data_IF_933204829805
#
_entry.id   IF_933204829805
#
_cell.length_a   1.000
_cell.length_b   1.000
_cell.length_c   1.000
_cell.angle_alpha   90.00
_cell.angle_beta   90.00
_cell.angle_gamma   90.00
#
_symmetry.space_group_name_H-M   'P 1'
#
loop_
_entity.id
_entity.type
_entity.pdbx_description
1 polymer ?
#
# COMPACT_ATOMS: atom_id res chain seq x y z
N UNK A 1 -11.09 12.60 12.57
CA UNK A 1 -10.71 12.83 11.49
C UNK A 1 -8.91 13.71 11.40
N UNK A 2 -8.03 13.31 11.10
CA UNK A 2 -6.74 13.16 11.31
C UNK A 2 -6.62 14.86 10.40
N UNK A 3 -6.09 16.01 11.02
CA UNK A 3 -5.72 16.81 10.08
C UNK A 3 -4.42 16.75 9.08
N UNK A 4 -4.36 17.02 7.58
CA UNK A 4 -3.36 17.02 6.96
C UNK A 4 -1.95 17.53 7.35
N UNK A 5 -0.82 16.50 7.41
CA UNK A 5 0.17 16.59 7.65
C UNK A 5 0.92 18.06 7.41
N UNK A 6 0.95 19.11 8.75
CA UNK A 6 0.75 20.82 8.44
C UNK A 6 2.54 20.30 7.66
N UNK A 7 2.65 21.45 7.19
CA UNK A 7 3.56 22.32 6.47
C UNK A 7 3.97 20.94 5.35
N UNK A 8 3.22 20.45 4.84
CA UNK A 8 3.74 19.12 3.85
C UNK A 8 4.58 19.65 2.90
N UNK A 9 3.66 20.89 2.10
CA UNK A 9 4.57 21.51 1.05
C UNK A 9 6.17 21.95 1.42
N UNK A 10 6.36 22.55 2.43
CA UNK A 10 7.09 23.49 3.14
C UNK A 10 8.34 22.46 3.37
N UNK A 11 8.10 21.07 3.34
CA UNK A 11 9.28 20.12 3.69
C UNK A 11 9.63 19.24 2.49
N UNK A 12 10.60 19.84 3.05
CA UNK A 12 11.89 19.44 1.31
C UNK A 12 11.89 18.56 1.05
N UNK A 13 11.72 17.39 0.42
CA UNK A 13 12.49 16.02 -0.29
C UNK A 13 13.81 16.29 0.11
N UNK A 14 14.28 15.02 0.97
CA UNK A 14 15.65 14.64 1.48
C UNK A 14 16.27 13.59 1.28
N UNK A 15 17.91 13.31 1.24
CA UNK A 15 18.05 11.88 1.10
C UNK A 15 17.50 11.02 2.39
N UNK A 16 17.15 9.67 2.07
CA UNK A 16 16.63 8.51 2.22
C UNK A 16 17.42 8.10 3.78
N UNK A 17 18.66 8.35 4.12
CA UNK A 17 19.43 8.16 5.45
C UNK A 17 18.92 9.22 6.14
N UNK A 18 18.62 10.54 5.79
CA UNK A 18 18.18 11.71 6.54
C UNK A 18 16.89 11.67 6.64
N UNK A 19 15.97 11.01 5.91
CA UNK A 19 14.64 10.61 5.83
C UNK A 19 14.45 9.33 7.10
N UNK A 20 15.03 8.99 7.39
CA UNK A 20 14.83 7.46 8.18
C UNK A 20 15.77 7.90 9.88
N UNK A 21 16.82 8.78 9.78
CA UNK A 21 17.32 9.38 11.00
C UNK A 21 16.29 9.28 12.31
N UNK A 22 15.08 9.96 12.06
CA UNK A 22 14.25 9.96 13.75
C UNK A 22 13.34 8.41 13.73
N UNK A 23 13.28 7.78 12.62
CA UNK A 23 13.20 6.26 13.24
C UNK A 23 13.86 5.70 13.35
N UNK A 24 15.13 5.34 13.33
CA UNK A 24 16.08 4.33 13.93
C UNK A 24 15.65 3.97 15.48
N UNK A 25 15.37 4.49 16.30
CA UNK A 25 14.91 4.09 17.75
C UNK A 25 13.56 3.85 18.01
N UNK A 26 12.71 3.41 16.60
CA UNK A 26 11.25 2.95 16.11
C UNK A 26 12.20 1.43 15.94
N UNK A 27 12.65 1.63 14.31
CA UNK A 27 13.49 0.83 13.86
C UNK A 27 14.74 0.50 13.75
N UNK A 28 15.51 0.12 14.98
CA UNK A 28 16.75 -0.43 15.28
C UNK A 28 17.51 -0.78 13.83
N UNK A 29 17.26 -1.54 12.99
CA UNK A 29 17.70 -1.68 11.79
C UNK A 29 17.64 -1.42 10.46
N UNK A 30 17.22 0.00 10.60
CA UNK A 30 16.88 0.73 9.36
C UNK A 30 17.83 1.26 8.60
N UNK A 31 18.67 1.60 9.67
CA UNK A 31 19.67 1.71 8.58
C UNK A 31 20.52 0.80 7.63
N UNK A 32 20.37 -0.31 8.28
CA UNK A 32 21.06 -1.67 7.28
C UNK A 32 20.04 -1.57 6.15
N UNK A 33 18.56 -1.89 6.43
CA UNK A 33 17.80 -1.76 5.88
C UNK A 33 18.15 -0.96 4.17
N UNK A 34 18.05 0.12 4.96
CA UNK A 34 18.15 1.26 3.78
C UNK A 34 19.70 1.38 2.78
N UNK A 35 20.65 0.99 3.23
CA UNK A 35 21.67 0.59 2.79
C UNK A 35 21.46 -0.86 1.52
N UNK A 36 20.83 -2.09 1.95
CA UNK A 36 20.38 -3.27 1.04
C UNK A 36 18.99 -2.55 -0.08
N UNK A 37 18.50 -1.34 0.11
CA UNK A 37 17.49 -0.80 -0.60
C UNK A 37 18.44 -0.34 -1.67
N UNK A 38 19.05 0.63 -1.52
CA UNK A 38 20.45 1.24 -2.25
C UNK A 38 20.70 0.42 -2.96
N UNK A 39 21.40 -0.80 -2.93
CA UNK A 39 22.44 -1.49 -3.95
C UNK A 39 21.37 -1.78 -4.84
N UNK A 40 20.36 -2.28 -4.35
CA UNK A 40 19.30 -2.37 -5.71
C UNK A 40 18.54 -2.04 -6.21
N UNK A 41 18.50 -0.35 -5.90
CA UNK A 41 18.40 0.58 -6.47
C UNK A 41 19.21 1.70 -7.94
N UNK A 42 20.78 0.83 -8.32
CA UNK A 42 21.72 1.53 -8.59
C UNK A 42 21.46 2.40 -10.01
N UNK A 43 20.47 1.91 -10.87
CA UNK A 43 19.81 2.45 -11.84
C UNK A 43 18.31 2.27 -12.08
N UNK A 44 17.51 3.50 -11.34
CA UNK A 44 16.29 3.61 -11.23
C UNK A 44 15.80 3.60 -12.05
N UNK A 45 14.34 3.22 -12.20
CA UNK A 45 13.54 3.71 -13.71
C UNK A 45 12.83 4.39 -13.05
N UNK A 46 12.10 4.63 -14.24
CA UNK A 46 10.87 5.62 -14.02
C UNK A 46 11.08 7.46 -13.42
N UNK A 47 12.32 7.75 -13.83
CA UNK A 47 12.55 8.89 -13.87
C UNK A 47 12.71 9.38 -12.31
N UNK A 48 12.79 8.24 -11.14
CA UNK A 48 13.14 8.37 -9.81
C UNK A 48 14.88 8.38 -9.85
N UNK A 49 14.65 9.33 -9.07
CA UNK A 49 16.15 9.07 -8.14
C UNK A 49 16.60 7.76 -7.41
N UNK A 50 17.83 7.19 -7.20
CA UNK A 50 18.21 6.14 -6.29
C UNK A 50 17.55 6.49 -5.21
N UNK A 51 17.25 7.26 -4.32
CA UNK A 51 17.01 7.74 -2.89
C UNK A 51 15.38 7.34 -2.75
N UNK A 52 14.77 7.98 -4.06
CA UNK A 52 13.08 7.40 -4.28
C UNK A 52 13.09 6.24 -4.35
N UNK A 53 13.48 5.69 -5.81
CA UNK A 53 13.65 4.43 -5.62
C UNK A 53 13.51 3.42 -4.13
N UNK A 54 14.57 3.63 -3.49
CA UNK A 54 15.11 3.21 -2.66
C UNK A 54 13.97 3.12 -1.72
N UNK A 55 13.51 4.08 -1.24
CA UNK A 55 12.48 4.51 -0.30
C UNK A 55 11.06 3.51 -0.61
N UNK A 56 10.91 3.54 -2.19
CA UNK A 56 10.03 2.54 -2.33
C UNK A 56 10.03 1.37 -2.34
N UNK A 57 11.28 0.26 -2.27
CA UNK A 57 12.23 -0.51 -1.93
C UNK A 57 11.98 -1.01 -0.55
N UNK A 58 12.23 0.01 -0.02
CA UNK A 58 12.17 -0.35 1.45
C UNK A 58 11.03 -0.29 2.17
N UNK A 59 9.87 0.30 1.67
CA UNK A 59 8.50 -0.04 1.56
C UNK A 59 7.93 -1.91 1.73
N UNK A 60 8.46 -1.60 0.25
CA UNK A 60 8.26 -3.57 0.18
C UNK A 60 9.01 -4.64 0.87
N UNK A 61 10.13 -4.30 1.59
CA UNK A 61 11.02 -5.06 2.24
C UNK A 61 10.33 -5.77 3.13
N UNK A 62 10.37 -6.79 3.56
CA UNK A 62 10.05 -8.07 4.33
C UNK A 62 11.51 -8.66 4.92
N UNK A 63 11.60 -8.47 6.54
CA UNK A 63 12.69 -8.80 7.12
C UNK A 63 12.34 -9.21 8.47
N UNK A 64 13.05 -10.06 9.00
CA UNK A 64 12.45 -11.01 10.38
C UNK A 64 13.16 -10.49 11.19
N UNK A 65 12.78 -10.29 12.95
CA UNK A 65 10.96 -11.17 12.40
C UNK A 65 9.85 -10.07 11.76
N UNK A 66 9.42 -10.44 11.58
CA UNK A 66 8.35 -9.35 10.18
C UNK A 66 7.90 -8.28 11.14
N UNK A 67 7.36 -8.30 12.08
CA UNK A 67 6.79 -7.17 12.92
C UNK A 67 7.67 -5.63 13.04
N UNK A 68 8.87 -5.82 12.58
CA UNK A 68 10.38 -5.01 12.86
C UNK A 68 10.21 -4.44 11.00
N UNK A 69 9.64 -5.04 10.17
CA UNK A 69 9.28 -4.69 9.28
C UNK A 69 8.75 -2.73 8.76
N UNK A 70 9.43 -2.17 8.09
CA UNK A 70 8.75 -0.67 8.22
C UNK A 70 7.47 -0.50 7.59
N UNK A 71 7.24 -1.14 6.79
CA UNK A 71 5.81 -1.33 6.32
C UNK A 71 4.91 -1.52 7.53
N UNK A 72 5.47 -2.51 8.05
CA UNK A 72 4.07 -3.47 9.60
C UNK A 72 3.93 -2.17 10.31
N UNK A 73 4.99 -1.35 10.53
CA UNK A 73 5.27 -0.37 11.59
C UNK A 73 4.65 1.16 11.13
N UNK A 74 5.16 1.25 10.32
CA UNK A 74 4.64 2.54 9.55
C UNK A 74 2.72 2.84 9.32
N UNK A 75 2.01 1.01 9.09
CA UNK A 75 0.83 1.51 8.50
C UNK A 75 0.06 1.06 9.85
N UNK A 76 0.42 0.33 10.91
CA UNK A 76 0.11 0.43 12.16
C UNK A 76 -0.06 1.84 13.24
N UNK A 77 0.78 2.76 12.63
CA UNK A 77 0.91 3.92 12.97
C UNK A 77 0.09 4.25 12.62
N UNK A 78 -0.32 4.60 11.46
CA UNK A 78 -1.23 5.68 10.39
C UNK A 78 -2.66 4.63 10.60
N UNK A 79 -2.97 3.63 11.12
CA UNK A 79 -4.09 3.08 11.32
C UNK A 79 -4.50 3.80 12.89
N UNK A 80 -3.51 3.36 13.59
CA UNK A 80 -3.95 4.25 15.04
C UNK A 80 -4.56 5.67 15.08
N UNK A 81 -4.47 6.36 14.23
CA UNK A 81 -4.77 8.08 13.93
C UNK A 81 -4.33 9.06 14.75
N UNK A 82 -2.97 8.57 15.60
CA UNK A 82 -2.04 9.48 16.56
C UNK A 82 -1.05 10.33 15.98
N UNK A 83 -1.08 11.69 15.66
CA UNK A 83 -0.34 12.57 15.03
C UNK A 83 0.64 12.64 15.85
N UNK A 84 0.93 12.62 16.82
CA UNK A 84 2.23 12.20 17.41
C UNK A 84 3.26 11.41 17.47
N UNK A 85 2.79 9.48 17.21
CA UNK A 85 3.07 9.08 16.74
C UNK A 85 3.52 9.11 14.92
N UNK A 86 3.00 9.63 14.10
CA UNK A 86 3.41 10.17 12.91
C UNK A 86 4.14 11.08 12.99
N UNK A 87 4.71 11.95 13.60
CA UNK A 87 5.79 13.27 13.96
C UNK A 87 7.24 12.49 13.45
N UNK A 88 7.79 11.07 14.17
CA UNK A 88 8.86 10.87 13.64
C UNK A 88 9.24 10.55 12.53
N UNK A 89 7.81 10.10 10.98
CA UNK A 89 7.59 9.88 9.79
C UNK A 89 7.66 10.64 9.40
N UNK A 90 7.62 11.70 9.42
CA UNK A 90 6.94 13.14 8.28
C UNK A 90 7.76 13.21 7.04
N UNK A 91 9.54 12.98 7.23
CA UNK A 91 10.43 12.81 6.28
C UNK A 91 10.41 11.48 5.58
N UNK A 92 10.32 10.74 5.87
CA UNK A 92 10.40 9.49 5.40
C UNK A 92 9.09 9.31 4.22
N UNK A 93 7.61 9.65 5.18
CA UNK A 93 6.31 9.69 4.19
C UNK A 93 6.84 11.41 3.41
N UNK A 94 7.49 12.07 3.36
CA UNK A 94 7.24 13.36 2.46
C UNK A 94 8.62 12.62 1.38
N UNK A 95 9.43 11.71 1.34
CA UNK A 95 10.22 11.29 -0.06
C UNK A 95 9.72 9.89 -0.34
N UNK A 96 8.55 9.22 0.08
CA UNK A 96 8.14 8.50 -0.07
C UNK A 96 6.95 8.89 -1.13
N UNK A 97 6.11 9.49 -0.69
CA UNK A 97 4.78 10.17 -1.60
C UNK A 97 5.71 10.81 -2.27
N UNK A 98 6.49 11.63 -2.45
CA UNK A 98 6.67 12.20 -3.36
C UNK A 98 7.58 11.43 -4.53
N UNK A 99 8.11 10.08 -4.12
CA UNK A 99 7.93 9.06 -5.20
C UNK A 99 7.41 8.75 -6.08
N UNK A 100 6.49 8.42 -5.01
CA UNK A 100 4.94 7.90 -5.44
C UNK A 100 3.88 8.80 -6.72
N UNK A 101 4.43 9.79 -6.45
CA UNK A 101 3.42 10.85 -7.16
C UNK A 101 4.39 10.77 -8.46
N UNK A 102 5.10 10.59 -8.43
CA UNK A 102 6.11 10.70 -10.25
C UNK A 102 6.02 9.59 -11.02
N UNK A 103 5.10 8.66 -10.34
CA UNK A 103 4.68 7.63 -10.90
C UNK A 103 3.42 7.15 -11.63
N UNK A 104 2.93 6.95 -12.45
CA UNK A 104 1.77 7.03 -13.52
C UNK A 104 0.69 6.15 -12.42
N UNK A 105 -0.46 7.05 -12.25
CA UNK A 105 -1.74 6.90 -11.77
C UNK A 105 -2.45 5.78 -12.52
N UNK A 106 -2.60 4.14 -11.81
CA UNK A 106 -3.45 3.42 -12.57
C UNK A 106 -5.12 3.56 -11.85
N UNK A 107 -6.12 3.50 -13.38
CA UNK A 107 -7.37 3.77 -12.75
C UNK A 107 -7.86 2.29 -13.11
N UNK A 108 -8.27 1.25 -12.06
CA UNK A 108 -8.89 -0.13 -12.35
C UNK A 108 -9.35 -0.68 -11.13
N UNK A 109 -9.94 -1.58 -11.30
CA UNK A 109 -10.22 -2.53 -10.30
C UNK A 109 -8.49 -3.60 -9.59
N UNK A 110 -8.11 -3.18 -8.40
CA UNK A 110 -7.55 -4.04 -7.57
C UNK A 110 -7.46 -5.03 -6.81
N UNK A 111 -7.21 -5.63 -6.31
CA UNK A 111 -7.17 -6.92 -5.17
C UNK A 111 -6.82 -6.87 -4.11
N UNK A 112 -6.81 -7.15 -3.30
CA UNK A 112 -6.25 -7.05 -1.59
C UNK A 112 -7.01 -8.78 -1.08
N UNK A 113 -6.33 -9.65 -0.73
CA UNK A 113 -7.10 -10.47 0.37
C UNK A 113 -6.26 -10.32 1.57
N UNK A 114 -7.34 -10.67 2.65
CA UNK A 114 -7.10 -11.03 4.15
C UNK A 114 -7.17 -11.98 4.76
N UNK A 115 -6.76 -12.71 5.46
CA UNK A 115 -7.25 -13.89 6.28
C UNK A 115 -8.34 -13.40 7.64
N UNK A 116 -8.90 -12.63 7.27
CA UNK A 116 -9.88 -12.31 8.24
C UNK A 116 -11.42 -11.93 7.91
N UNK A 117 -12.28 -12.00 8.90
CA UNK A 117 -13.81 -11.94 8.14
C UNK A 117 -13.84 -10.41 8.56
N UNK A 118 -14.28 -9.57 7.75
CA UNK A 118 -14.60 -7.85 7.85
C UNK A 118 -15.66 -7.11 7.52
N UNK A 119 -16.52 -8.36 7.31
CA UNK A 119 -18.00 -7.98 6.71
C UNK A 119 -18.75 -7.10 7.67
N UNK A 120 -18.81 -6.89 9.13
CA UNK A 120 -19.25 -5.88 10.35
C UNK A 120 -18.24 -4.44 9.94
N UNK A 121 -17.15 -4.93 10.03
CA UNK A 121 -16.47 -3.35 9.88
C UNK A 121 -16.77 -2.44 8.61
N UNK A 122 -16.98 -3.40 7.33
CA UNK A 122 -17.05 -2.40 6.10
C UNK A 122 -18.76 -2.92 5.61
N UNK A 123 -19.76 -2.67 6.55
CA UNK A 123 -21.17 -2.61 5.86
C UNK A 123 -21.27 -1.78 4.66
N UNK A 124 -22.29 -2.48 3.58
CA UNK A 124 -22.24 -1.60 2.44
C UNK A 124 -23.21 -0.44 2.47
N UNK A 125 -22.96 0.49 1.67
CA UNK A 125 -23.01 2.04 2.11
C UNK A 125 -22.31 3.03 2.83
N UNK A 126 -21.13 2.66 3.59
CA UNK A 126 -20.28 3.03 4.33
C UNK A 126 -19.16 3.46 3.91
N UNK A 127 -19.11 5.25 3.74
CA UNK A 127 -17.98 5.78 3.44
C UNK A 127 -16.84 5.69 4.42
N UNK A 128 -15.69 6.16 4.13
CA UNK A 128 -14.33 5.83 5.54
C UNK A 128 -13.60 6.18 4.71
N UNK A 129 -12.67 6.64 5.36
CA UNK A 129 -10.83 7.02 4.79
C UNK A 129 -9.88 6.02 5.47
N UNK A 130 -9.37 5.38 4.52
CA UNK A 130 -8.23 4.36 4.16
C UNK A 130 -7.24 4.72 4.65
N UNK A 131 -6.94 5.32 5.49
CA UNK A 131 -5.41 5.64 6.20
C UNK A 131 -4.39 4.83 5.70
N UNK A 132 -3.99 3.46 5.67
CA UNK A 132 -2.85 3.21 5.87
C UNK A 132 -2.44 3.01 3.88
N UNK A 133 -1.36 3.03 3.89
CA UNK A 133 -0.78 2.10 2.13
C UNK A 133 -1.30 0.97 2.39
N UNK A 134 -1.68 0.12 1.22
CA UNK A 134 -2.45 -1.01 0.96
C UNK A 134 -1.11 -1.59 -0.41
N UNK A 135 -0.43 -2.83 0.12
CA UNK A 135 -0.32 -2.87 -1.14
C UNK A 135 -1.63 -4.21 -1.64
N UNK A 136 -2.18 -4.45 -2.96
CA UNK A 136 -2.67 -4.63 -3.65
C UNK A 136 -2.00 -5.37 -5.02
N UNK A 137 -3.11 -6.23 -5.48
CA UNK A 137 -2.29 -6.73 -6.89
C UNK A 137 -3.55 -6.39 -7.89
N UNK A 138 -3.00 -6.03 -9.27
CA UNK A 138 -4.16 -6.51 -10.13
C UNK A 138 -4.49 -7.45 -10.65
N UNK A 139 -3.42 -8.98 -10.37
CA UNK A 139 -3.81 -10.27 -10.57
C UNK A 139 -4.69 -10.91 -9.41
N UNK A 140 -5.81 -11.79 -9.77
CA UNK A 140 -6.78 -12.74 -8.83
C UNK A 140 -5.91 -14.05 -8.64
N UNK A 141 -5.18 -14.24 -9.52
CA UNK A 141 -4.49 -15.62 -9.72
C UNK A 141 -3.82 -15.22 -8.47
N UNK A 142 -3.15 -14.45 -8.05
CA UNK A 142 -2.24 -14.59 -6.83
C UNK A 142 -2.55 -14.62 -5.70
N UNK A 143 -4.22 -14.34 -5.61
CA UNK A 143 -4.53 -14.76 -4.39
C UNK A 143 -5.05 -16.26 -4.11
N UNK A 144 -4.44 -16.87 -5.21
CA UNK A 144 -4.94 -18.53 -4.90
C UNK A 144 -4.18 -18.78 -3.82
N UNK A 145 -2.76 -18.01 -3.88
CA UNK A 145 -1.57 -18.82 -3.50
C UNK A 145 -2.09 -18.47 -1.51
N UNK A 146 -1.59 -19.62 -0.55
CA UNK A 146 -1.91 -19.23 0.58
C UNK A 146 -1.34 -18.37 1.41
N UNK A 147 -0.31 -17.79 1.39
CA UNK A 147 0.64 -16.61 1.48
C UNK A 147 -0.87 -15.47 1.74
N UNK A 148 -1.38 -15.03 0.46
CA UNK A 148 -2.03 -13.51 0.24
C UNK A 148 -3.29 -14.14 1.05
N UNK A 149 -4.20 -14.81 0.27
CA UNK A 149 -5.84 -15.46 0.14
C UNK A 149 -5.94 -16.41 0.51
N UNK A 150 -5.35 -17.43 0.03
CA UNK A 150 -5.50 -18.88 -0.19
C UNK A 150 -7.27 -19.16 -0.22
N UNK A 151 -7.73 -20.52 -0.57
CA UNK A 151 -8.92 -20.94 -0.67
C UNK A 151 -9.46 -21.33 0.26
N UNK A 152 -9.38 -21.46 1.85
CA UNK A 152 -9.93 -21.72 2.72
C UNK A 152 -9.72 -21.06 3.82
N UNK A 153 -10.47 -21.48 5.05
CA UNK A 153 -10.46 -20.56 6.07
C UNK A 153 -11.09 -19.33 6.09
N UNK A 154 -11.61 -18.55 7.23
CA UNK A 154 -12.54 -17.35 7.49
C UNK A 154 -11.44 -16.11 6.76
N UNK A 155 -12.24 -15.76 5.68
CA UNK A 155 -11.05 -14.47 4.81
C UNK A 155 -12.16 -13.40 4.01
N UNK A 156 -11.45 -12.22 3.96
CA UNK A 156 -12.16 -11.36 3.43
C UNK A 156 -11.00 -10.70 2.03
N UNK A 157 -11.87 -10.82 0.75
CA UNK A 157 -11.28 -9.95 -0.53
C UNK A 157 -12.14 -8.71 -0.69
N UNK A 158 -11.35 -7.79 -0.74
CA UNK A 158 -11.38 -6.29 -1.13
C UNK A 158 -10.95 -6.48 -2.77
N UNK A 159 -12.40 -6.24 -3.63
CA UNK A 159 -12.15 -5.85 -5.00
C UNK A 159 -12.30 -4.17 -4.73
N UNK A 160 -11.33 -2.92 -5.31
CA UNK A 160 -11.36 -1.71 -5.13
C UNK A 160 -11.27 -1.28 -6.44
N UNK A 161 -12.27 -0.81 -6.71
CA UNK A 161 -12.60 0.28 -8.16
C UNK A 161 -11.31 1.40 -7.73
N UNK A 162 -10.16 1.68 -8.01
CA UNK A 162 -9.24 2.29 -7.90
C UNK A 162 -8.99 3.80 -8.57
N UNK A 163 -8.36 4.93 -8.61
CA UNK A 163 -8.06 6.14 -9.48
C UNK A 163 -6.94 5.95 -8.85
N UNK A 164 -6.29 6.01 -7.62
CA UNK A 164 -5.33 6.55 -7.50
C UNK A 164 -4.12 5.50 -7.18
N UNK A 165 -4.23 4.23 -7.70
CA UNK A 165 -3.06 3.12 -7.53
C UNK A 165 -1.74 3.62 -8.23
N UNK A 166 -0.74 3.01 -7.41
CA UNK A 166 0.64 3.51 -8.08
C UNK A 166 1.24 2.12 -8.09
N UNK A 167 1.34 1.34 -9.80
CA UNK A 167 2.45 0.56 -9.66
C UNK A 167 3.61 0.35 -9.61
N UNK A 168 4.27 -0.02 -8.72
CA UNK A 168 5.64 0.22 -8.13
C UNK A 168 6.34 -1.18 -8.18
N UNK A 169 5.79 -2.11 -9.58
CA UNK A 169 6.46 -3.56 -9.87
C UNK A 169 8.25 -3.19 -9.88
N UNK A 170 8.77 -1.89 -10.61
CA UNK A 170 10.22 -1.19 -10.81
C UNK A 170 10.71 -1.56 -9.85
N UNK A 171 10.03 -1.09 -8.71
CA UNK A 171 10.81 -0.06 -7.56
C UNK A 171 10.83 -1.32 -6.23
N UNK A 172 9.79 -2.21 -6.42
CA UNK A 172 9.65 -3.48 -5.23
C UNK A 172 10.62 -4.56 -4.88
N UNK A 173 10.57 -4.93 -3.63
CA UNK A 173 11.79 -6.14 -3.39
C UNK A 173 10.87 -7.02 -4.10
N UNK A 174 9.56 -7.32 -4.50
CA UNK A 174 9.60 -8.38 -4.85
C UNK A 174 8.51 -8.29 -6.18
N UNK A 175 9.24 -7.93 -7.68
CA UNK A 175 9.13 -7.41 -8.92
C UNK A 175 7.57 -8.42 -9.29
N UNK A 176 7.67 -9.99 -8.72
CA UNK A 176 6.18 -11.04 -9.52
C UNK A 176 5.11 -10.60 -9.05
N UNK A 177 5.19 -9.76 -8.10
CA UNK A 177 3.54 -9.58 -7.34
C UNK A 177 2.88 -8.65 -8.33
N UNK A 178 3.10 -8.31 -8.98
CA UNK A 178 2.35 -7.28 -10.12
C UNK A 178 1.66 -6.76 -8.75
N UNK A 179 2.51 -5.75 -8.12
CA UNK A 179 2.17 -4.87 -7.17
C UNK A 179 1.85 -3.37 -7.09
N UNK A 180 0.36 -3.22 -6.86
CA UNK A 180 -0.23 -2.37 -6.90
C UNK A 180 -0.12 -1.20 -5.35
N UNK A 181 0.41 -0.34 -5.36
CA UNK A 181 0.03 0.37 -3.73
C UNK A 181 -1.02 1.32 -3.69
N UNK A 182 -2.04 1.12 -3.14
CA UNK A 182 -3.09 1.81 -3.02
C UNK A 182 -2.39 3.15 -1.81
N UNK A 183 -2.68 4.31 -2.10
CA UNK A 183 -2.06 5.31 -1.74
C UNK A 183 -2.62 5.50 -0.10
N UNK A 184 -1.69 6.18 0.74
CA UNK A 184 -2.57 6.58 2.32
C UNK A 184 -3.88 7.49 2.11
N UNK A 185 -4.37 7.77 3.13
CA UNK A 185 -5.69 8.53 3.59
C UNK A 185 -6.47 8.54 2.23
N UNK A 186 -6.89 7.51 1.44
CA UNK A 186 -8.17 7.60 0.43
C UNK A 186 -9.37 7.09 0.60
N UNK A 187 -10.57 8.24 0.61
CA UNK A 187 -12.27 8.01 0.89
C UNK A 187 -12.64 6.82 0.42
N UNK A 188 -12.82 6.14 0.79
CA UNK A 188 -13.51 4.60 -0.20
C UNK A 188 -15.11 4.48 0.80
N UNK A 189 -16.01 4.19 -0.37
CA UNK A 189 -17.54 3.62 -0.51
C UNK A 189 -16.89 2.65 -0.61
N UNK A 190 -18.27 1.73 0.71
CA UNK A 190 -18.49 0.00 -0.07
C UNK A 190 -19.78 0.16 -0.75
N UNK A 191 -19.38 -0.47 -2.39
CA UNK A 191 -20.68 -0.17 -2.38
C UNK A 191 -21.37 -1.71 -2.83
N UNK A 192 -20.69 -2.98 -2.54
CA UNK A 192 -21.53 -4.00 -2.16
C UNK A 192 -20.43 -5.22 -1.01
N UNK A 193 -21.38 -6.11 -0.33
CA UNK A 193 -20.65 -6.96 0.46
C UNK A 193 -21.88 -8.81 0.48
N UNK A 194 -20.85 -9.31 -0.25
CA UNK A 194 -21.01 -10.67 -0.37
C UNK A 194 -20.34 -11.88 0.34
N UNK A 195 -21.40 -12.19 0.96
CA UNK A 195 -20.90 -13.94 1.56
C UNK A 195 -20.93 -14.80 0.54
N UNK A 196 -19.68 -15.39 0.06
CA UNK A 196 -19.57 -15.85 -1.23
C UNK A 196 -19.38 -17.82 -0.90
N UNK A 197 -19.66 -18.00 0.55
CA UNK A 197 -19.53 -19.48 1.27
C UNK A 197 -17.94 -19.55 1.32
N UNK A 198 -18.25 -20.54 2.21
CA UNK A 198 -16.49 -21.47 2.66
C UNK A 198 -15.45 -20.34 3.51
N UNK A 199 -16.52 -19.35 4.19
CA UNK A 199 -15.46 -18.60 4.99
C UNK A 199 -15.17 -16.92 4.06
N UNK A 200 -15.34 -17.33 3.22
CA UNK A 200 -14.79 -16.07 1.96
C UNK A 200 -16.14 -15.08 1.84
N UNK A 201 -16.08 -13.54 2.32
CA UNK A 201 -16.53 -12.70 2.02
C UNK A 201 -15.68 -11.66 1.18
N UNK A 202 -16.59 -11.23 0.11
CA UNK A 202 -16.36 -10.14 -1.61
C UNK A 202 -16.61 -8.92 -0.46
N UNK A 203 -15.77 -7.73 -0.55
CA UNK A 203 -16.26 -6.79 -0.55
C UNK A 203 -15.50 -5.49 -1.26
N UNK A 204 -16.85 -5.33 -2.23
CA UNK A 204 -16.39 -4.17 -3.56
C UNK A 204 -16.06 -2.68 -2.54
N UNK A 205 -15.42 -1.99 -3.05
CA UNK A 205 -14.85 -0.72 -2.53
C UNK A 205 -15.09 -0.14 -3.54
N UNK A 206 -15.62 1.35 -3.79
CA UNK A 206 -15.08 2.38 -4.94
C UNK A 206 -14.16 3.35 -4.10
N UNK A 207 -13.19 4.02 -4.88
CA UNK A 207 -12.70 5.14 -4.10
C UNK A 207 -13.28 6.42 -4.98
N UNK A 208 -13.36 7.45 -3.60
CA UNK A 208 -14.32 8.84 -3.93
C UNK A 208 -14.10 9.55 -3.50
N UNK A 209 -13.75 10.79 -4.40
CA UNK A 209 -13.65 12.02 -3.57
C UNK A 209 -11.87 12.24 -4.15
N UNK A 210 -11.62 13.49 -4.49
CA UNK A 210 -10.56 14.02 -5.21
C UNK A 210 -9.49 14.61 -3.59
N UNK A 211 -10.04 14.96 -2.67
CA UNK A 211 -9.55 15.24 -1.56
C UNK A 211 -8.67 14.43 -0.92
N UNK A 212 -7.06 15.20 -0.84
CA UNK A 212 -6.33 14.05 -0.26
C UNK A 212 -6.16 13.92 1.27
N UNK A 213 -6.72 13.10 2.59
CA UNK A 213 -6.86 13.80 3.78
C UNK A 213 -4.99 13.48 4.31
N UNK A 214 -4.33 12.96 3.45
CA UNK A 214 -2.98 13.24 4.13
C UNK A 214 -2.06 14.22 3.68
N UNK A 215 -2.16 14.56 2.68
CA UNK A 215 -1.21 15.93 2.15
C UNK A 215 -2.21 17.29 1.68
N UNK A 216 -3.34 17.60 2.65
CA UNK A 216 -4.65 18.46 2.32
C UNK A 216 -4.41 18.84 0.90
N UNK A 217 -5.77 19.93 0.80
CA UNK A 217 -6.36 20.16 -0.90
C UNK A 217 -5.26 21.05 -1.55
N UNK A 218 -4.22 20.72 -1.56
CA UNK A 218 -3.13 21.85 -2.10
C UNK A 218 -3.11 21.58 -3.92
N UNK A 219 -3.94 20.99 -4.63
CA UNK A 219 -3.42 20.43 -5.96
C UNK A 219 -5.00 20.61 -6.51
N UNK A 220 -5.25 21.57 -6.73
CA UNK A 220 -5.85 22.16 -8.01
C UNK A 220 -5.64 23.05 -9.09
N UNK A 221 -5.62 23.52 -9.90
CA UNK A 221 -5.17 24.18 -10.86
C UNK A 221 -3.69 24.18 -11.46
N UNK A 222 -3.52 23.25 -12.16
CA UNK A 222 -2.93 23.65 -13.99
C UNK A 222 -3.12 22.28 -15.03
N UNK A 223 -4.27 22.92 -15.62
CA UNK A 223 -4.66 22.35 -16.96
C UNK A 223 -4.88 22.95 -17.76
N UNK A 224 -3.62 22.65 -18.92
CA UNK A 224 -3.79 23.57 -20.18
C UNK A 224 -3.35 21.95 -21.12
N UNK A 225 -4.31 21.46 -21.94
CA UNK A 225 -4.35 21.09 -23.17
C UNK A 225 -2.81 21.52 -24.27
N UNK A 226 -3.02 20.58 -25.21
CA UNK A 226 -3.00 19.92 -26.46
C UNK A 226 -1.93 19.65 -26.97
N UNK A 227 -2.13 19.01 -28.18
CA UNK A 227 -2.36 17.76 -28.90
C UNK A 227 -2.36 17.48 -29.40
N UNK A 228 -2.43 16.00 -29.86
CA UNK A 228 -2.15 15.47 -30.98
C UNK A 228 -0.86 15.49 -31.94
N UNK A 229 -0.39 14.06 -31.91
CA UNK A 229 0.34 13.58 -33.30
C UNK A 229 0.39 11.86 -33.55
N UNK A 230 0.11 11.41 -34.73
CA UNK A 230 -0.36 9.95 -35.16
C UNK A 230 1.08 9.74 -36.35
N UNK A 231 1.31 8.37 -36.13
CA UNK A 231 1.69 7.70 -37.14
C UNK A 231 3.23 6.37 -37.31
N UNK A 232 2.43 5.22 -36.58
CA UNK A 232 2.47 4.25 -37.79
C UNK A 232 4.10 3.80 -38.20
N UNK A 233 4.86 2.73 -38.17
CA UNK A 233 5.06 1.93 -38.75
C UNK A 233 5.62 -0.06 -37.91
N UNK A 234 5.78 -0.78 -38.80
CA UNK A 234 5.70 -2.02 -38.73
C UNK A 234 7.23 -2.81 -38.09
N UNK A 235 6.97 -3.74 -37.51
CA UNK A 235 7.65 -5.60 -37.99
C UNK A 235 9.66 -5.00 -36.93
N UNK A 236 9.97 -6.41 -36.60
CA UNK A 236 9.94 -8.24 -36.71
C UNK A 236 10.62 -8.58 -35.94
N UNK A 237 10.08 -9.62 -35.32
CA UNK A 237 10.71 -10.54 -34.21
C UNK A 237 11.95 -11.07 -33.81
N UNK A 238 12.51 -11.02 -32.80
CA UNK A 238 13.22 -12.59 -32.40
C UNK A 238 13.27 -13.14 -31.00
N UNK A 239 13.07 -14.45 -30.80
CA UNK A 239 13.20 -15.01 -29.51
C UNK A 239 15.24 -15.15 -28.91
N UNK A 240 15.39 -15.17 -27.80
CA UNK A 240 15.79 -16.40 -27.37
C UNK A 240 15.48 -17.47 -25.97
N UNK A 241 15.35 -18.50 -26.11
CA UNK A 241 15.42 -19.37 -25.25
C UNK A 241 16.26 -19.53 -23.84
N UNK A 242 15.53 -19.46 -22.95
CA UNK A 242 16.51 -19.68 -21.45
C UNK A 242 16.17 -20.46 -20.72
N UNK A 243 16.22 -21.74 -20.32
CA UNK A 243 15.72 -22.38 -19.20
C UNK A 243 15.71 -22.20 -17.37
N UNK A 244 14.79 -22.57 -17.12
CA UNK A 244 13.94 -22.63 -16.01
C UNK A 244 15.33 -22.70 -14.74
N UNK A 245 15.68 -22.39 -13.64
CA UNK A 245 15.94 -22.94 -12.76
C UNK A 245 15.14 -22.51 -11.67
N UNK A 246 14.12 -23.34 -11.04
CA UNK A 246 12.90 -23.11 -10.07
C UNK A 246 13.91 -22.46 -8.45
N UNK A 247 13.81 -21.66 -8.19
CA UNK A 247 14.17 -21.00 -6.78
C UNK A 247 12.89 -20.31 -6.21
N UNK A 248 12.10 -20.94 -5.13
CA UNK A 248 11.10 -20.56 -5.16
C UNK A 248 11.43 -19.05 -4.45
N UNK A 249 10.44 -18.18 -4.97
CA UNK A 249 10.15 -16.70 -4.35
C UNK A 249 9.76 -16.72 -3.02
N UNK A 250 10.67 -16.57 -1.81
CA UNK A 250 10.18 -16.25 -0.10
C UNK A 250 9.14 -14.68 -0.71
N UNK A 251 7.91 -15.37 0.52
CA UNK A 251 6.26 -14.70 0.35
C UNK A 251 6.19 -14.18 1.30
N UNK A 252 5.78 -12.52 1.43
CA UNK A 252 4.78 -11.71 1.89
C UNK A 252 4.14 -12.21 2.31
N UNK A 253 3.64 -12.62 3.95
CA UNK A 253 2.16 -13.22 4.71
C UNK A 253 1.80 -11.70 4.80
N UNK A 254 0.53 -12.25 4.92
CA UNK A 254 -0.80 -10.66 5.24
C UNK A 254 -1.23 -11.00 6.11
N UNK A 255 -0.73 -10.47 7.65
CA UNK A 255 -1.21 -10.74 8.71
C UNK A 255 -2.83 -9.74 9.18
N UNK A 256 -3.26 -10.98 9.75
CA UNK A 256 -4.76 -10.31 10.56
C UNK A 256 -4.36 -8.63 11.41
N UNK A 257 -2.85 -8.50 12.33
CA UNK A 257 -2.58 -7.71 12.68
C UNK A 257 -2.35 -6.48 12.50
N UNK A 258 -2.55 -6.15 10.71
CA UNK A 258 -2.33 -5.03 10.11
C UNK A 258 -3.93 -4.28 9.73
N UNK A 259 -4.77 -4.53 10.85
CA UNK A 259 -6.09 -4.10 10.84
C UNK A 259 -6.60 -3.00 11.62
N UNK A 260 -7.38 -1.62 11.28
CA UNK A 260 -7.63 -1.16 12.70
C UNK A 260 -8.12 -1.60 13.82
N UNK A 261 -7.48 -0.96 14.49
CA UNK A 261 -7.76 -1.89 15.97
C UNK A 261 -8.79 -0.33 16.70
N UNK A 262 -10.04 0.22 16.09
CA UNK A 262 -10.53 1.58 16.82
C UNK A 262 -12.21 0.60 17.51
N UNK A 263 -12.15 0.16 18.27
CA UNK A 263 -12.57 -0.26 19.75
C UNK A 263 -12.39 -1.68 19.96
N UNK A 264 -11.78 -1.84 20.51
CA UNK A 264 -11.76 -2.51 21.81
C UNK A 264 -11.82 -2.20 22.90
N UNK A 265 -13.05 -1.23 23.10
CA UNK A 265 -13.57 -0.73 24.02
C UNK A 265 -14.47 -1.80 24.94
N UNK A 266 -13.71 -2.75 25.86
CA UNK A 266 -14.52 -3.09 26.65
C UNK A 266 -15.68 -4.05 26.53
N UNK A 267 -15.87 -5.62 26.07
CA UNK A 267 -16.67 -6.42 26.16
C UNK A 267 -16.17 -6.97 27.71
N UNK A 268 -16.16 -6.62 28.28
CA UNK A 268 -15.74 -7.42 29.91
C UNK A 268 -16.65 -6.91 30.89
N UNK A 269 -17.85 -6.60 30.70
CA UNK A 269 -18.69 -6.06 31.41
C UNK A 269 -20.40 -6.22 30.99
N UNK A 270 -20.93 -7.28 31.12
CA UNK A 270 -22.40 -7.64 30.93
C UNK A 270 -23.09 -8.54 31.36
N UNK A 271 -23.91 -8.55 32.08
CA UNK A 271 -24.26 -9.90 33.00
C UNK A 271 -25.90 -10.42 32.32
N UNK A 272 -25.54 -11.99 32.60
CA UNK A 272 -26.74 -12.35 32.33
C UNK A 272 -27.14 -12.94 30.78
N UNK A 273 -27.76 -13.86 30.38
CA UNK A 273 -28.81 -14.82 31.30
C UNK A 273 -29.18 -16.25 30.23
N UNK A 274 -29.96 -17.14 30.38
CA UNK A 274 -29.40 -18.34 30.38
C UNK A 274 -29.80 -18.76 29.21
N UNK A 275 -29.41 -20.36 28.86
CA UNK A 275 -29.52 -21.21 28.02
C UNK A 275 -29.56 -21.28 26.20
#
# INVERSE_FOLDING_TARGET
>A
MIKPIEHYDAVEVVPIETAVEPLVSLIPDIKEMVAKAKEKCDQPKDGLTIDESASIMLYSMEWQPREKSLYVILNSTLRAEDREKIQPWELYIKLFVSSLEKLPSISRTIYRGVKLDLSAQYPQGKTFVWYPFSSCTNSVQVLQSEQFLGKTGTRTLFNIDCESGKNIQNHSFFPNEDEILLIAARKLHVTSCLDSGNGLTIIQLKEVGADDPLLGSARRDNTSSEADNISSETSTASEPNHQEASVAPDLISFDPQDLNPLKAANISNLPGFPF
#
